data_IF_608959131757
#
_entry.id   IF_608959131757
#
_cell.length_a   1.000
_cell.length_b   1.000
_cell.length_c   1.000
_cell.angle_alpha   90.00
_cell.angle_beta   90.00
_cell.angle_gamma   90.00
#
_symmetry.space_group_name_H-M   'P 1'
#
loop_
_entity.id
_entity.type
_entity.pdbx_description
1 polymer ?
#
# COMPACT_ATOMS: atom_id res chain seq x y z
N UNK A 1 -16.55 62.98 -15.26
CA UNK A 1 -16.33 63.06 -16.62
C UNK A 1 -16.12 61.87 -17.25
N UNK A 2 -16.86 60.75 -17.75
CA UNK A 2 -16.70 59.43 -18.50
C UNK A 2 -16.15 60.03 -19.83
N UNK A 3 -15.50 59.20 -20.38
CA UNK A 3 -16.38 57.92 -21.51
C UNK A 3 -15.42 57.08 -21.82
N UNK A 4 -16.95 56.19 -21.92
CA UNK A 4 -17.14 54.76 -22.31
C UNK A 4 -16.43 54.75 -23.69
N UNK A 5 -15.99 53.28 -23.96
CA UNK A 5 -15.18 53.01 -25.50
C UNK A 5 -15.81 51.41 -25.76
N UNK A 6 -16.43 50.88 -26.60
CA UNK A 6 -17.34 49.87 -27.23
C UNK A 6 -16.22 49.07 -27.53
N UNK A 7 -17.29 47.78 -27.02
CA UNK A 7 -16.59 46.25 -27.71
C UNK A 7 -17.54 46.15 -29.26
N UNK A 8 -16.55 45.33 -29.94
CA UNK A 8 -17.09 44.85 -31.61
C UNK A 8 -17.13 43.03 -31.46
N UNK A 9 -18.27 42.73 -31.47
CA UNK A 9 -18.56 41.39 -31.63
C UNK A 9 -17.92 40.89 -32.96
N UNK A 10 -17.05 40.16 -33.01
CA UNK A 10 -16.67 39.44 -34.89
C UNK A 10 -17.65 37.76 -34.83
N UNK A 11 -19.02 37.88 -35.42
CA UNK A 11 -19.22 36.28 -36.17
C UNK A 11 -18.17 36.09 -37.00
N UNK A 12 -18.21 34.74 -36.63
CA UNK A 12 -17.29 33.97 -37.81
C UNK A 12 -18.41 33.01 -38.29
N UNK A 13 -18.69 32.79 -39.48
CA UNK A 13 -19.56 31.59 -39.84
C UNK A 13 -18.62 30.69 -40.37
N UNK A 14 -19.08 29.28 -40.41
CA UNK A 14 -18.54 28.17 -40.67
C UNK A 14 -19.35 27.76 -41.89
N UNK A 15 -18.64 27.63 -42.70
CA UNK A 15 -19.09 27.09 -43.91
C UNK A 15 -18.78 25.10 -43.65
N UNK A 16 -19.66 24.33 -43.53
CA UNK A 16 -20.26 23.12 -43.76
C UNK A 16 -20.11 22.43 -45.51
N UNK A 17 -18.52 21.87 -45.58
CA UNK A 17 -18.57 21.36 -47.11
C UNK A 17 -18.78 19.38 -46.78
N UNK A 18 -19.86 18.76 -47.34
CA UNK A 18 -20.28 17.68 -47.37
C UNK A 18 -19.66 17.04 -48.54
N UNK A 19 -18.29 16.09 -48.05
CA UNK A 19 -18.05 15.20 -49.47
C UNK A 19 -18.91 14.04 -49.32
N UNK A 20 -19.38 13.63 -50.33
CA UNK A 20 -20.09 12.24 -50.90
C UNK A 20 -19.15 11.31 -51.40
N UNK A 21 -18.85 10.50 -50.92
CA UNK A 21 -18.40 8.99 -51.21
C UNK A 21 -18.73 8.14 -52.05
N UNK A 22 -18.83 7.69 -52.97
CA UNK A 22 -19.67 6.57 -54.14
C UNK A 22 -19.44 5.04 -53.69
N UNK A 23 -20.24 4.30 -53.31
CA UNK A 23 -21.26 3.01 -52.86
C UNK A 23 -20.45 2.18 -54.24
N UNK A 24 -19.21 1.27 -54.00
CA UNK A 24 -19.09 0.20 -54.92
C UNK A 24 -19.65 -1.09 -54.78
N UNK A 25 -20.18 -1.57 -55.92
CA UNK A 25 -21.23 -2.25 -55.80
C UNK A 25 -20.48 -3.84 -55.52
N UNK A 26 -20.60 -5.01 -54.47
CA UNK A 26 -19.94 -6.04 -54.54
C UNK A 26 -20.77 -7.30 -55.49
N UNK A 27 -19.78 -7.87 -56.12
CA UNK A 27 -20.20 -9.13 -56.56
C UNK A 27 -20.12 -10.37 -55.89
N UNK A 28 -21.08 -11.30 -56.91
CA UNK A 28 -21.11 -12.51 -55.65
C UNK A 28 -19.72 -13.85 -55.33
N UNK A 29 -20.05 -13.55 -54.11
CA UNK A 29 -18.91 -14.45 -53.40
C UNK A 29 -19.10 -16.05 -53.69
N UNK A 30 -18.13 -16.82 -54.20
CA UNK A 30 -17.57 -18.22 -54.44
C UNK A 30 -17.43 -18.94 -53.13
N UNK A 31 -18.16 -20.57 -53.14
CA UNK A 31 -18.61 -20.91 -51.60
C UNK A 31 -17.05 -21.99 -51.42
N UNK A 32 -16.24 -21.66 -50.20
CA UNK A 32 -15.11 -22.25 -50.36
C UNK A 32 -15.92 -23.53 -49.16
N UNK A 33 -15.30 -25.06 -49.46
CA UNK A 33 -16.03 -26.18 -48.37
C UNK A 33 -15.14 -26.28 -47.07
N UNK A 34 -16.37 -25.86 -46.50
CA UNK A 34 -15.95 -26.75 -44.83
C UNK A 34 -15.03 -27.46 -44.55
N UNK A 35 -13.83 -27.23 -43.95
CA UNK A 35 -12.75 -28.20 -43.56
C UNK A 35 -13.11 -28.09 -42.13
N UNK A 36 -13.69 -29.32 -41.67
CA UNK A 36 -13.84 -30.18 -39.97
C UNK A 36 -12.88 -30.49 -39.31
N UNK A 37 -11.91 -29.28 -39.03
CA UNK A 37 -10.56 -29.47 -38.20
C UNK A 37 -10.98 -29.40 -36.98
N UNK A 38 -11.63 -30.11 -36.05
CA UNK A 38 -11.88 -29.37 -34.51
C UNK A 38 -10.15 -29.45 -33.73
N UNK A 39 -9.22 -28.63 -33.97
CA UNK A 39 -8.15 -28.38 -33.06
C UNK A 39 -8.05 -28.33 -31.91
N UNK A 40 -8.24 -28.92 -30.85
CA UNK A 40 -8.58 -28.54 -29.79
C UNK A 40 -7.33 -27.64 -29.15
N UNK A 41 -7.60 -26.25 -28.61
CA UNK A 41 -6.99 -25.32 -27.86
C UNK A 41 -6.22 -25.79 -27.09
N UNK A 42 -5.57 -26.05 -26.51
CA UNK A 42 -4.75 -26.21 -25.11
C UNK A 42 -5.74 -25.20 -24.28
N UNK A 43 -5.53 -25.74 -23.26
CA UNK A 43 -6.50 -25.12 -22.26
C UNK A 43 -5.58 -23.94 -21.68
N UNK A 44 -5.99 -23.24 -21.52
CA UNK A 44 -4.98 -22.16 -20.58
C UNK A 44 -4.90 -22.44 -19.48
N UNK A 45 -3.75 -22.39 -19.39
CA UNK A 45 -3.55 -22.17 -17.55
C UNK A 45 -4.30 -21.73 -16.44
N UNK A 46 -5.10 -22.68 -15.89
CA UNK A 46 -6.62 -21.80 -14.84
C UNK A 46 -5.46 -20.68 -13.82
N UNK A 47 -6.54 -19.62 -14.17
CA UNK A 47 -5.89 -18.29 -14.05
C UNK A 47 -5.45 -18.07 -12.35
N UNK A 48 -4.40 -18.41 -11.86
CA UNK A 48 -4.62 -18.50 -10.31
C UNK A 48 -4.79 -17.48 -9.79
N UNK A 49 -4.85 -16.05 -10.42
CA UNK A 49 -5.85 -14.71 -9.90
C UNK A 49 -7.34 -15.35 -9.24
N UNK A 50 -7.72 -16.01 -9.76
CA UNK A 50 -8.64 -16.72 -9.19
C UNK A 50 -9.27 -17.75 -8.41
N UNK A 51 -7.98 -18.82 -7.75
CA UNK A 51 -8.13 -19.26 -6.66
C UNK A 51 -8.53 -18.78 -5.43
N UNK A 52 -9.53 -19.24 -4.68
CA UNK A 52 -9.85 -18.98 -3.49
C UNK A 52 -8.70 -18.65 -2.46
N UNK A 53 -8.90 -17.46 -1.69
CA UNK A 53 -7.52 -17.27 -0.71
C UNK A 53 -8.21 -17.92 0.09
N UNK A 54 -6.78 -18.64 1.29
CA UNK A 54 -7.17 -19.45 2.27
C UNK A 54 -8.18 -18.43 3.21
N UNK A 55 -8.80 -19.30 4.07
CA UNK A 55 -8.86 -18.39 5.04
C UNK A 55 -8.41 -18.03 6.33
N UNK A 56 -8.48 -16.53 6.74
CA UNK A 56 -7.48 -16.25 7.72
C UNK A 56 -7.13 -17.08 9.05
N UNK A 57 -6.78 -17.45 9.56
CA UNK A 57 -6.73 -17.50 11.12
C UNK A 57 -6.40 -16.15 11.87
N UNK A 58 -7.06 -16.42 13.21
CA UNK A 58 -7.83 -15.21 13.95
C UNK A 58 -6.99 -15.85 15.14
N UNK A 59 -5.92 -15.03 15.79
CA UNK A 59 -5.19 -15.09 16.85
C UNK A 59 -5.03 -13.55 17.80
N UNK A 60 -4.75 -13.73 19.29
CA UNK A 60 -5.02 -12.65 19.98
C UNK A 60 -3.51 -12.56 20.17
N UNK A 61 -3.10 -11.45 20.00
CA UNK A 61 -1.64 -10.99 20.82
C UNK A 61 -2.00 -9.67 22.01
N UNK A 62 -1.26 -9.71 22.97
CA UNK A 62 -1.08 -8.66 23.74
C UNK A 62 -0.63 -7.87 23.47
N UNK A 63 -0.85 -6.37 23.59
CA UNK A 63 0.08 -5.48 23.25
C UNK A 63 -0.29 -4.21 24.30
N UNK A 64 1.68 -4.50 24.86
CA UNK A 64 1.90 -3.73 26.09
C UNK A 64 1.29 -1.92 25.94
N UNK A 65 1.11 -0.83 27.05
CA UNK A 65 1.20 0.06 26.68
C UNK A 65 0.30 0.82 25.86
N UNK A 66 -0.51 -0.18 25.35
CA UNK A 66 -1.64 0.15 24.08
C UNK A 66 -3.12 0.47 24.83
N UNK A 67 -2.87 0.18 26.23
CA UNK A 67 -4.42 0.07 26.38
C UNK A 67 -4.28 1.15 27.36
N UNK A 68 -5.86 1.67 27.87
CA UNK A 68 -6.15 2.98 28.71
C UNK A 68 -4.95 2.79 30.45
N UNK A 69 -4.47 3.73 30.40
CA UNK A 69 -3.16 4.24 31.62
C UNK A 69 -2.06 3.23 31.76
N UNK A 70 -1.97 3.21 30.21
CA UNK A 70 -0.21 2.36 30.03
C UNK A 70 -0.83 1.05 30.35
N UNK A 71 -2.00 -0.09 30.16
CA UNK A 71 -2.36 -1.13 30.37
C UNK A 71 -2.12 -2.09 29.03
N UNK A 72 -2.74 -3.31 28.48
CA UNK A 72 -2.29 -4.23 27.24
C UNK A 72 -3.86 -3.99 26.91
N UNK A 73 -3.63 -4.13 25.49
CA UNK A 73 -4.51 -4.57 24.31
C UNK A 73 -4.44 -5.97 23.79
N UNK A 74 -5.98 -6.84 24.00
CA UNK A 74 -5.38 -7.75 23.40
C UNK A 74 -5.93 -8.01 21.70
N UNK A 75 -5.12 -8.17 21.11
CA UNK A 75 -5.08 -7.39 19.78
C UNK A 75 -5.25 -8.34 18.66
N UNK A 76 -6.49 -8.31 17.80
CA UNK A 76 -6.55 -9.34 17.08
C UNK A 76 -5.82 -9.36 15.49
N UNK A 77 -4.87 -10.65 15.19
CA UNK A 77 -4.20 -10.58 14.50
C UNK A 77 -4.74 -11.57 13.46
N UNK A 78 -4.93 -11.37 12.09
CA UNK A 78 -4.85 -11.83 11.12
C UNK A 78 -3.86 -12.71 10.80
N UNK A 79 -3.68 -14.43 10.12
CA UNK A 79 -2.38 -15.18 9.55
C UNK A 79 -3.04 -15.96 9.07
N UNK A 80 -2.59 -15.60 7.63
CA UNK A 80 -2.15 -16.38 6.48
C UNK A 80 -1.29 -17.46 5.87
N UNK A 81 -1.48 -18.64 6.12
CA UNK A 81 -0.06 -19.51 5.86
C UNK A 81 -0.21 -19.53 4.10
N UNK A 82 0.68 -20.15 3.35
CA UNK A 82 0.67 -20.68 2.58
C UNK A 82 0.80 -22.29 2.41
N UNK A 83 0.41 -23.32 1.50
CA UNK A 83 0.38 -24.20 1.53
C UNK A 83 1.49 -25.09 1.95
N UNK A 84 1.71 -26.49 3.19
CA UNK A 84 2.82 -26.77 3.19
C UNK A 84 3.28 -26.09 5.16
N UNK A 85 4.43 -27.20 5.91
CA UNK A 85 4.61 -26.87 6.96
C UNK A 85 5.09 -26.00 7.42
N UNK A 86 5.98 -25.04 6.61
CA UNK A 86 7.21 -23.88 7.00
C UNK A 86 8.58 -24.40 7.06
N UNK A 87 9.31 -23.78 8.10
CA UNK A 87 9.01 -22.54 8.23
C UNK A 87 9.00 -21.71 6.93
N UNK A 88 8.26 -20.92 7.25
CA UNK A 88 8.19 -19.73 5.93
C UNK A 88 8.28 -18.38 6.13
N UNK A 89 8.62 -17.96 4.91
CA UNK A 89 9.56 -15.97 5.08
C UNK A 89 7.89 -15.80 6.09
N UNK A 90 7.87 -14.07 6.54
CA UNK A 90 7.11 -13.56 7.02
C UNK A 90 6.73 -12.23 6.63
N UNK A 91 5.56 -11.77 6.06
CA UNK A 91 5.46 -10.73 6.20
C UNK A 91 4.59 -10.03 7.14
N UNK A 92 4.83 -9.02 7.82
CA UNK A 92 4.22 -7.88 8.47
C UNK A 92 3.90 -7.06 7.89
N UNK A 93 1.98 -7.27 7.82
CA UNK A 93 1.51 -6.52 7.03
C UNK A 93 0.57 -4.85 8.03
N UNK A 94 0.83 -3.93 7.84
CA UNK A 94 0.15 -2.73 8.52
C UNK A 94 -0.73 -1.87 8.20
N UNK A 95 -1.79 -1.94 8.12
CA UNK A 95 -3.03 -1.42 7.21
C UNK A 95 -2.84 0.38 7.82
N UNK A 96 -3.56 0.71 6.67
CA UNK A 96 -3.71 2.40 6.72
C UNK A 96 -5.15 2.78 7.97
N UNK A 97 -4.82 4.34 8.35
CA UNK A 97 -5.85 4.46 8.80
C UNK A 97 -7.30 4.98 8.55
N UNK A 98 -8.18 4.82 8.48
CA UNK A 98 -9.23 5.47 8.19
C UNK A 98 -9.58 6.79 9.32
N UNK A 99 -9.62 7.97 8.73
CA UNK A 99 -10.04 9.10 9.42
C UNK A 99 -11.55 8.93 10.98
N UNK A 100 -12.59 8.43 10.25
CA UNK A 100 -13.58 7.85 10.45
C UNK A 100 -13.78 7.35 11.48
N UNK A 101 -14.30 7.14 12.47
CA UNK A 101 -14.79 6.71 13.90
C UNK A 101 -15.51 4.74 13.60
N UNK A 102 -16.06 5.46 13.12
CA UNK A 102 -16.80 4.33 12.28
C UNK A 102 -16.53 3.30 11.25
N UNK A 103 -15.18 3.71 10.38
CA UNK A 103 -14.79 3.02 9.63
C UNK A 103 -13.52 2.31 10.34
N UNK A 104 -13.18 3.05 10.98
CA UNK A 104 -12.31 2.49 12.10
C UNK A 104 -12.43 0.57 12.93
N UNK A 105 -13.56 1.39 13.27
CA UNK A 105 -14.44 0.09 14.16
C UNK A 105 -15.01 -0.96 13.07
N UNK A 106 -15.34 -0.88 11.99
CA UNK A 106 -15.47 -1.55 10.89
C UNK A 106 -14.38 -2.86 10.51
N UNK A 107 -13.00 -2.18 10.32
CA UNK A 107 -12.15 -2.93 10.19
C UNK A 107 -11.74 -4.35 10.94
N UNK A 108 -11.79 -5.23 9.49
CA UNK A 108 -12.13 -6.99 10.16
C UNK A 108 -10.68 -7.58 9.52
N UNK A 109 -10.49 -7.05 8.14
CA UNK A 109 -8.87 -7.41 7.42
C UNK A 109 -7.93 -6.27 7.30
N UNK A 110 -6.95 -6.09 7.61
CA UNK A 110 -6.19 -5.00 7.28
C UNK A 110 -5.51 -5.31 6.21
N UNK A 111 -4.62 -6.31 5.38
CA UNK A 111 -4.41 -6.54 4.26
C UNK A 111 -5.22 -6.80 3.04
N UNK A 112 -4.92 -6.32 1.56
CA UNK A 112 -6.11 -6.51 0.54
C UNK A 112 -5.92 -7.86 -0.24
N UNK A 113 -6.48 -8.41 -1.01
CA UNK A 113 -7.05 -9.44 -1.11
C UNK A 113 -5.41 -9.66 -2.62
N UNK A 114 -5.62 -8.43 -3.02
CA UNK A 114 -4.20 -8.41 -4.11
C UNK A 114 -2.79 -8.74 -3.27
N UNK A 115 -2.51 -8.03 -2.53
CA UNK A 115 -1.47 -7.87 -1.10
C UNK A 115 -1.15 -9.72 -1.01
N UNK A 116 -2.54 -10.46 -0.58
CA UNK A 116 -2.47 -11.70 0.32
C UNK A 116 -2.09 -12.69 -1.31
N UNK A 117 -2.93 -13.20 -2.08
CA UNK A 117 -2.63 -13.40 -3.72
C UNK A 117 -1.12 -13.12 -3.68
N UNK A 118 -0.28 -12.23 -3.95
CA UNK A 118 1.34 -11.66 -3.96
C UNK A 118 2.15 -12.38 -3.04
N UNK A 119 1.43 -12.35 -1.95
CA UNK A 119 2.64 -12.91 -0.70
C UNK A 119 3.04 -14.46 -0.93
N UNK A 120 1.04 -14.98 -0.63
CA UNK A 120 1.09 -16.52 -0.70
C UNK A 120 1.30 -17.59 -1.58
N UNK A 121 1.56 -16.67 -2.87
CA UNK A 121 1.73 -17.32 -4.28
C UNK A 121 3.71 -17.23 -4.10
N UNK A 122 4.03 -16.53 -3.51
CA UNK A 122 5.79 -16.79 -3.50
C UNK A 122 5.41 -17.49 -2.29
N UNK A 123 5.06 -18.08 -1.60
CA UNK A 123 4.90 -19.39 -0.55
C UNK A 123 5.41 -18.07 0.84
N UNK A 124 5.15 -17.13 1.18
CA UNK A 124 5.45 -16.25 2.27
C UNK A 124 4.15 -16.04 3.39
N UNK A 125 4.25 -16.28 4.35
CA UNK A 125 2.88 -16.20 5.23
C UNK A 125 2.89 -15.02 5.34
N UNK A 126 1.70 -14.27 5.45
CA UNK A 126 1.21 -12.98 6.28
C UNK A 126 0.74 -12.93 7.45
N UNK A 127 1.33 -12.03 8.32
CA UNK A 127 0.41 -11.46 9.51
C UNK A 127 -0.10 -10.24 9.51
N UNK A 128 -0.92 -10.16 9.62
CA UNK A 128 -2.16 -8.52 8.94
C UNK A 128 -2.93 -8.05 11.01
N UNK A 129 -2.12 -7.76 12.02
CA UNK A 129 -2.73 -7.17 12.99
C UNK A 129 -3.69 -6.27 12.60
N UNK A 130 -4.80 -6.08 13.20
CA UNK A 130 -5.76 -5.11 13.65
C UNK A 130 -5.49 -4.84 14.47
N UNK A 131 -4.73 -3.51 14.43
CA UNK A 131 -3.86 -2.14 15.94
C UNK A 131 -4.87 -1.91 16.73
N UNK A 132 -4.48 -1.72 17.39
CA UNK A 132 -5.15 -0.96 18.86
C UNK A 132 -6.28 0.37 18.14
N UNK A 133 -7.50 0.46 18.60
CA UNK A 133 -8.41 1.78 18.49
C UNK A 133 -8.94 1.06 16.80
N UNK A 134 -8.68 0.25 16.89
CA UNK A 134 -9.79 -0.58 14.77
C UNK A 134 -10.24 -1.73 15.43
N UNK A 135 -11.52 -2.09 14.56
CA UNK A 135 -11.99 -3.16 14.43
C UNK A 135 -12.27 -4.18 15.55
N UNK A 136 -12.30 -5.55 15.61
CA UNK A 136 -12.63 -6.53 16.48
C UNK A 136 -11.32 -6.25 17.63
N UNK A 137 -10.58 -5.37 17.16
CA UNK A 137 -9.33 -5.20 18.55
C UNK A 137 -9.99 -3.71 19.47
N UNK A 138 -10.56 -3.17 19.23
CA UNK A 138 -10.88 -2.45 19.91
C UNK A 138 -10.09 -1.54 21.10
N UNK A 139 -10.12 -0.53 21.78
CA UNK A 139 -9.30 -0.24 22.93
C UNK A 139 -8.71 1.57 22.38
N UNK A 140 -8.15 2.30 23.25
CA UNK A 140 -8.05 3.85 22.80
C UNK A 140 -7.34 3.69 21.17
N UNK A 141 -7.84 4.61 20.74
CA UNK A 141 -7.40 5.40 19.03
C UNK A 141 -5.91 6.47 19.44
N UNK A 142 -4.72 5.33 20.15
CA UNK A 142 -3.41 5.90 20.62
C UNK A 142 -2.37 6.56 18.97
N UNK A 143 -2.93 6.64 17.43
CA UNK A 143 -2.83 6.64 16.14
C UNK A 143 -3.64 8.26 15.70
N UNK A 144 -4.05 8.76 16.61
CA UNK A 144 -4.70 10.00 16.29
C UNK A 144 -4.15 11.36 16.61
N UNK A 145 -3.33 11.61 15.25
CA UNK A 145 -2.46 12.72 15.13
C UNK A 145 -2.64 14.04 15.82
N UNK A 146 -3.91 14.02 15.47
CA UNK A 146 -4.83 15.59 15.87
C UNK A 146 -4.80 16.61 14.50
N UNK A 147 -4.30 15.81 13.04
CA UNK A 147 -4.80 16.86 12.43
C UNK A 147 -6.17 16.89 11.79
N UNK A 148 -6.06 18.24 11.69
CA UNK A 148 -8.11 19.10 11.35
C UNK A 148 -7.42 20.26 10.39
N UNK A 149 -8.45 19.78 9.61
CA UNK A 149 -8.72 20.88 8.48
C UNK A 149 -9.76 21.72 8.61
N UNK A 150 -9.63 23.14 8.62
CA UNK A 150 -11.45 24.15 8.29
C UNK A 150 -12.25 23.51 6.86
N UNK A 151 -12.75 24.11 6.68
CA UNK A 151 -13.48 24.19 5.19
C UNK A 151 -12.81 24.90 3.91
N UNK A 152 -12.18 25.75 4.50
CA UNK A 152 -11.34 26.06 3.39
C UNK A 152 -9.74 25.10 2.95
N UNK A 153 -9.75 23.94 3.55
CA UNK A 153 -8.68 23.28 3.34
C UNK A 153 -7.07 23.47 4.34
N UNK A 154 -7.34 24.56 5.52
CA UNK A 154 -6.17 24.99 5.76
C UNK A 154 -6.10 24.24 6.98
N UNK A 155 -4.83 23.34 7.21
CA UNK A 155 -4.80 22.74 8.95
C UNK A 155 -4.79 23.86 9.87
N UNK A 156 -5.40 23.01 10.57
CA UNK A 156 -5.94 24.07 11.77
C UNK A 156 -5.32 23.69 13.07
N UNK A 157 -4.59 22.94 13.11
CA UNK A 157 -3.59 22.41 14.52
C UNK A 157 -2.41 21.88 13.91
N UNK A 158 -1.89 21.48 15.21
CA UNK A 158 0.05 20.81 14.87
C UNK A 158 -0.86 19.24 14.88
N UNK A 159 -0.17 18.81 14.14
CA UNK A 159 -0.39 17.12 15.01
C UNK A 159 0.64 16.51 15.36
N UNK A 160 0.64 15.24 15.97
CA UNK A 160 1.65 14.64 16.41
C UNK A 160 2.01 13.42 15.64
N UNK A 161 2.54 13.30 14.79
CA UNK A 161 2.90 12.35 13.72
C UNK A 161 3.92 11.36 14.35
N UNK A 162 4.34 11.52 15.29
CA UNK A 162 5.21 10.56 15.89
C UNK A 162 4.59 10.33 17.29
N UNK A 163 3.99 10.41 17.99
CA UNK A 163 3.03 9.76 18.71
C UNK A 163 1.97 8.49 17.89
N UNK A 164 1.94 9.42 16.61
CA UNK A 164 0.86 7.75 15.72
C UNK A 164 2.04 7.24 15.57
N UNK A 165 3.15 6.90 15.13
CA UNK A 165 3.82 6.07 14.52
C UNK A 165 4.44 5.09 15.57
N UNK A 166 4.41 5.47 17.14
CA UNK A 166 5.12 4.95 18.53
C UNK A 166 3.86 3.99 19.09
N UNK A 167 2.71 4.67 18.51
CA UNK A 167 1.45 3.69 19.10
C UNK A 167 1.29 2.74 18.46
N UNK A 168 1.64 2.77 16.56
CA UNK A 168 1.50 1.66 15.73
C UNK A 168 2.27 0.56 15.68
N UNK A 169 4.12 1.50 16.07
CA UNK A 169 5.18 0.34 16.22
C UNK A 169 5.18 -0.74 17.67
N UNK A 170 3.95 -0.06 18.44
CA UNK A 170 4.05 -1.61 19.61
C UNK A 170 2.99 -2.57 18.95
N UNK A 171 2.42 -2.39 18.00
CA UNK A 171 1.78 -3.72 17.28
C UNK A 171 2.31 -4.79 16.79
N UNK A 172 3.68 -4.25 15.87
CA UNK A 172 4.62 -4.09 15.08
C UNK A 172 5.39 -5.16 16.19
N UNK A 173 6.31 -4.53 17.21
CA UNK A 173 6.82 -5.51 18.22
C UNK A 173 6.01 -6.47 18.74
N UNK A 174 5.22 -6.07 19.34
CA UNK A 174 4.02 -7.36 19.74
C UNK A 174 3.79 -8.75 18.90
N UNK A 175 3.94 -8.02 17.67
CA UNK A 175 3.50 -9.37 16.84
C UNK A 175 4.80 -10.08 16.61
N UNK A 176 6.04 -9.11 16.12
CA UNK A 176 7.12 -9.65 16.45
C UNK A 176 7.89 -10.45 17.02
N UNK A 177 7.40 -10.32 18.61
CA UNK A 177 7.72 -11.34 19.86
C UNK A 177 7.16 -12.53 19.69
N UNK A 178 5.35 -12.43 19.62
CA UNK A 178 4.63 -13.51 19.23
C UNK A 178 5.63 -14.52 18.05
N UNK A 179 5.65 -14.00 17.07
CA UNK A 179 6.09 -14.81 15.72
C UNK A 179 7.87 -16.02 16.31
N UNK A 180 8.15 -15.40 17.37
CA UNK A 180 9.13 -15.70 17.41
C UNK A 180 9.02 -17.22 18.39
N UNK A 181 7.53 -17.65 19.09
CA UNK A 181 6.73 -18.44 19.19
C UNK A 181 6.03 -19.29 18.99
N UNK A 182 6.40 -19.22 17.12
CA UNK A 182 5.42 -19.82 16.13
C UNK A 182 6.44 -21.05 15.15
N UNK A 183 6.50 -21.83 15.46
CA UNK A 183 7.19 -22.81 14.47
C UNK A 183 7.38 -22.74 13.12
N UNK A 184 6.04 -22.34 12.64
CA UNK A 184 5.87 -22.28 11.43
C UNK A 184 6.64 -21.21 10.45
N UNK A 185 6.78 -20.28 11.32
CA UNK A 185 7.48 -18.76 11.31
C UNK A 185 9.06 -18.59 10.97
N UNK A 186 9.59 -18.28 9.59
CA UNK A 186 10.67 -17.97 9.83
C UNK A 186 11.23 -16.85 9.87
N UNK A 187 11.47 -16.64 11.40
CA UNK A 187 11.75 -15.29 11.62
C UNK A 187 12.56 -14.66 11.82
N UNK A 188 13.94 -15.34 10.74
CA UNK A 188 14.97 -14.76 10.48
C UNK A 188 15.13 -14.13 8.87
N UNK A 189 13.50 -14.27 8.61
CA UNK A 189 13.52 -13.13 6.83
C UNK A 189 11.78 -12.84 7.23
N UNK A 190 11.38 -12.12 7.83
CA UNK A 190 10.52 -10.90 8.42
C UNK A 190 10.82 -9.55 7.11
N UNK A 191 9.95 -9.32 6.49
CA UNK A 191 9.59 -8.19 5.91
C UNK A 191 8.82 -7.03 6.81
N UNK A 192 9.07 -6.10 6.38
CA UNK A 192 7.62 -5.36 7.39
C UNK A 192 7.16 -4.78 5.79
N UNK A 193 5.29 -4.85 5.51
CA UNK A 193 4.67 -3.55 4.68
C UNK A 193 3.87 -2.98 5.09
N UNK A 194 3.69 -1.97 4.49
CA UNK A 194 2.60 -1.12 5.40
C UNK A 194 2.19 -0.07 4.47
N UNK A 195 0.70 0.03 4.81
CA UNK A 195 0.50 1.21 3.60
C UNK A 195 -0.60 2.41 4.83
N UNK A 196 -0.20 3.67 3.91
CA UNK A 196 -0.51 5.17 4.61
C UNK A 196 -0.05 5.08 6.43
N UNK A 197 -0.63 5.25 7.15
CA UNK A 197 -0.54 5.42 8.41
C UNK A 197 0.42 4.03 8.72
N UNK A 198 -0.11 2.62 8.48
CA UNK A 198 0.96 1.33 8.33
C UNK A 198 2.33 1.41 7.30
N UNK A 199 2.33 2.42 6.88
CA UNK A 199 3.51 2.95 5.82
C UNK A 199 4.52 3.88 6.55
N UNK A 200 3.88 4.28 7.42
CA UNK A 200 4.71 5.18 8.18
C UNK A 200 5.13 4.20 8.87
N UNK A 201 4.42 3.57 9.71
CA UNK A 201 4.76 2.67 10.89
C UNK A 201 6.13 1.41 10.59
N UNK A 202 5.97 0.89 9.11
CA UNK A 202 6.77 0.37 8.93
C UNK A 202 8.71 0.81 9.34
N UNK A 203 8.41 2.25 8.76
CA UNK A 203 9.77 3.32 8.66
C UNK A 203 9.95 3.57 10.09
N UNK A 204 8.68 3.69 11.08
CA UNK A 204 9.45 3.96 12.00
C UNK A 204 9.82 2.57 13.05
N UNK A 205 9.17 1.30 12.49
CA UNK A 205 9.85 0.31 13.44
C UNK A 205 11.45 0.38 12.57
N UNK A 206 11.34 0.67 11.56
CA UNK A 206 12.85 -0.16 11.07
C UNK A 206 13.88 1.21 11.85
N UNK A 207 13.66 2.59 12.18
CA UNK A 207 14.76 3.22 13.29
C UNK A 207 14.94 2.33 14.14
N UNK A 208 14.70 1.24 14.59
CA UNK A 208 15.75 0.65 15.39
C UNK A 208 15.88 -0.96 14.98
N UNK A 209 16.85 -1.39 15.49
CA UNK A 209 17.13 -2.96 14.93
C UNK A 209 15.96 -3.78 15.48
N UNK A 210 15.81 -4.64 14.39
CA UNK A 210 14.86 -5.77 15.29
C UNK A 210 15.03 -7.48 14.89
N UNK A 211 15.84 -8.08 15.04
CA UNK A 211 16.19 -8.69 14.90
C UNK A 211 15.58 -9.99 13.84
N UNK A 212 15.53 -10.20 12.77
CA UNK A 212 14.86 -11.14 11.98
C UNK A 212 14.52 -9.90 10.44
N UNK A 213 14.25 -8.77 11.04
CA UNK A 213 13.67 -8.30 10.00
C UNK A 213 14.84 -7.44 8.70
N UNK A 214 14.36 -7.96 7.43
CA UNK A 214 15.42 -7.83 6.47
C UNK A 214 15.49 -6.58 5.63
N UNK A 215 14.29 -6.32 6.03
CA UNK A 215 13.59 -4.56 4.92
C UNK A 215 12.53 -4.69 5.67
N UNK A 216 11.86 -3.32 4.66
CA UNK A 216 10.31 -3.05 4.91
C UNK A 216 9.88 -2.38 3.39
N UNK A 217 8.39 -2.05 3.03
CA UNK A 217 7.62 -1.67 2.05
C UNK A 217 7.17 -0.84 2.72
N UNK A 218 6.79 0.62 2.11
CA UNK A 218 6.07 1.56 2.06
C UNK A 218 5.06 2.45 1.17
N UNK A 219 4.08 1.94 1.24
CA UNK A 219 3.07 1.91 0.22
C UNK A 219 2.59 3.46 0.81
N UNK A 220 2.33 4.49 -0.08
CA UNK A 220 1.33 5.75 0.61
C UNK A 220 1.80 6.19 1.67
N UNK A 221 2.89 5.63 2.70
CA UNK A 221 2.98 6.15 4.03
C UNK A 221 3.38 7.35 3.95
N UNK A 222 2.10 7.79 5.38
CA UNK A 222 2.18 8.71 5.95
C UNK A 222 0.90 9.21 6.97
N UNK A 223 0.69 10.46 7.54
CA UNK A 223 -0.37 10.62 7.91
C UNK A 223 -0.95 11.92 8.32
N UNK A 224 -2.03 12.47 8.33
CA UNK A 224 -3.06 13.90 8.29
C UNK A 224 -3.26 14.36 7.30
N UNK A 225 -3.47 13.97 6.14
CA UNK A 225 -4.42 13.88 5.08
C UNK A 225 -5.76 13.69 5.09
N UNK A 226 -6.38 14.37 4.22
CA UNK A 226 -7.80 14.22 4.00
C UNK A 226 -7.94 15.05 2.36
N UNK A 227 -8.58 13.66 1.67
CA UNK A 227 -8.42 14.03 0.49
C UNK A 227 -10.00 14.76 -0.34
N UNK A 228 -10.81 14.85 0.81
CA UNK A 228 -11.94 15.18 1.09
C UNK A 228 -12.02 16.92 1.31
N UNK A 229 -11.41 17.66 2.49
CA UNK A 229 -10.93 18.56 2.67
C UNK A 229 -10.16 19.31 2.24
N UNK A 230 -8.59 18.64 1.88
CA UNK A 230 -7.34 19.01 1.88
C UNK A 230 -6.77 18.59 0.82
N UNK A 231 -7.42 18.18 -0.69
CA UNK A 231 -7.04 17.22 -1.89
C UNK A 231 -5.49 17.38 -1.99
N UNK A 232 -4.28 16.20 -2.38
CA UNK A 232 -3.14 16.19 -2.78
C UNK A 232 -2.58 16.99 -1.56
N UNK A 233 -2.87 17.45 -0.39
CA UNK A 233 -1.95 17.73 1.07
C UNK A 233 -1.91 17.29 2.16
N UNK A 234 -1.15 16.95 3.22
CA UNK A 234 -1.65 17.02 4.54
C UNK A 234 -1.12 17.64 5.35
N UNK A 235 -2.03 17.94 6.60
CA UNK A 235 -1.52 18.90 7.58
C UNK A 235 -0.05 18.90 7.98
N UNK A 236 0.71 19.80 7.84
CA UNK A 236 1.86 20.25 8.37
C UNK A 236 2.75 18.97 7.61
N UNK A 237 2.96 19.02 6.62
CA UNK A 237 4.02 18.18 5.82
C UNK A 237 5.83 18.36 6.31
N UNK A 238 5.55 19.26 7.17
CA UNK A 238 6.84 20.02 7.01
C UNK A 238 7.68 19.08 8.58
N UNK A 239 6.16 18.52 9.37
CA UNK A 239 6.19 18.08 10.53
C UNK A 239 6.78 16.61 9.63
N UNK A 240 6.24 15.82 8.90
CA UNK A 240 6.67 14.49 8.52
C UNK A 240 7.62 14.31 7.72
N UNK A 241 8.82 15.68 6.94
CA UNK A 241 9.94 15.69 6.48
C UNK A 241 10.79 15.41 7.85
N UNK A 242 10.71 16.12 8.68
CA UNK A 242 11.53 16.22 9.83
C UNK A 242 11.67 14.79 10.12
N UNK A 243 10.46 14.04 11.04
CA UNK A 243 10.52 12.81 10.99
C UNK A 243 10.51 11.49 10.37
N UNK A 244 10.55 11.81 9.29
CA UNK A 244 11.47 10.76 8.25
C UNK A 244 12.97 10.88 8.40
N UNK A 245 13.45 12.13 8.36
CA UNK A 245 14.88 12.62 8.39
C UNK A 245 15.22 11.84 9.61
N UNK A 246 14.56 12.16 10.73
CA UNK A 246 15.23 11.26 12.03
C UNK A 246 15.19 10.02 12.31
N UNK A 247 14.11 9.44 11.44
CA UNK A 247 14.46 7.54 11.29
C UNK A 247 15.07 7.11 10.34
N UNK A 248 15.63 8.13 9.50
CA UNK A 248 16.42 7.81 8.12
C UNK A 248 18.00 7.68 8.42
N UNK A 249 18.31 8.72 10.12
CA UNK A 249 19.49 8.79 10.40
C UNK A 249 19.78 6.89 11.86
N UNK A 250 18.48 6.58 11.71
CA UNK A 250 19.21 5.30 12.48
C UNK A 250 18.72 4.16 11.82
N UNK A 251 17.86 4.38 11.05
CA UNK A 251 17.55 2.62 9.84
C UNK A 251 18.49 2.49 9.32
N UNK A 252 18.97 1.01 9.39
CA UNK A 252 20.09 0.26 8.47
C UNK A 252 19.72 -0.64 7.49
N UNK A 253 18.56 -0.64 7.82
CA UNK A 253 17.84 -2.06 6.76
C UNK A 253 17.49 -1.28 5.66
N UNK A 254 17.28 -1.84 4.02
CA UNK A 254 17.08 -1.41 3.10
C UNK A 254 15.74 -1.40 3.14
N UNK A 255 15.12 -0.41 2.18
CA UNK A 255 13.33 -0.48 1.68
C UNK A 255 12.90 0.81 0.56
N UNK A 256 11.89 -0.03 0.26
CA UNK A 256 10.83 0.26 -0.82
C UNK A 256 10.03 1.30 -0.44
N UNK A 257 9.87 2.52 -1.17
CA UNK A 257 8.95 3.59 -1.01
C UNK A 257 8.02 3.46 -2.12
N UNK A 258 6.77 3.18 -2.16
CA UNK A 258 5.79 3.29 -3.59
C UNK A 258 4.71 4.35 -3.12
N UNK A 259 4.92 5.08 -4.15
CA UNK A 259 3.72 6.23 -4.29
C UNK A 259 3.26 6.50 -5.67
N UNK A 260 1.68 6.61 -5.62
CA UNK A 260 1.21 7.03 -6.95
C UNK A 260 1.23 8.81 -7.37
N UNK A 261 0.97 8.81 -8.55
CA UNK A 261 1.18 10.37 -8.78
C UNK A 261 -0.08 11.45 -8.29
N UNK A 262 -0.89 10.31 -8.30
CA UNK A 262 -2.54 11.40 -8.06
C UNK A 262 -3.07 10.14 -6.75
N UNK A 263 -1.65 9.96 -5.90
CA UNK A 263 -2.65 10.08 -4.41
C UNK A 263 -3.53 11.28 -3.82
N UNK A 264 -4.39 11.29 -3.31
CA UNK A 264 -4.91 12.61 -3.29
C UNK A 264 -4.74 12.90 -1.37
N UNK A 265 -3.98 12.24 -0.91
CA UNK A 265 -3.62 12.50 0.75
C UNK A 265 -2.55 13.23 0.38
N UNK A 266 -2.12 13.05 -0.04
CA UNK A 266 -0.35 13.69 0.37
C UNK A 266 0.32 14.13 -1.32
N UNK A 267 -0.21 14.07 -2.00
CA UNK A 267 0.23 14.48 -3.43
C UNK A 267 1.34 14.12 -4.19
N UNK A 268 2.07 14.47 -5.48
CA UNK A 268 2.95 14.11 -5.78
C UNK A 268 4.23 14.65 -5.31
N UNK A 269 4.48 15.57 -4.72
CA UNK A 269 5.50 16.21 -3.89
C UNK A 269 5.89 15.98 -2.75
N UNK A 270 5.11 16.08 -1.59
CA UNK A 270 5.64 15.89 -0.13
C UNK A 270 6.09 14.27 0.21
N UNK A 271 5.99 13.39 -0.73
CA UNK A 271 6.53 12.02 -0.51
C UNK A 271 7.79 12.05 -1.10
N UNK A 272 8.17 13.18 -1.75
CA UNK A 272 9.49 12.81 -2.79
C UNK A 272 10.12 13.86 -1.46
N UNK A 273 9.57 14.68 -0.98
CA UNK A 273 10.98 15.99 -0.07
C UNK A 273 10.78 14.45 1.24
N UNK A 274 10.05 13.46 1.47
CA UNK A 274 10.07 13.12 2.47
C UNK A 274 10.90 11.98 2.57
N UNK A 275 10.73 11.10 1.67
CA UNK A 275 12.04 10.29 1.16
C UNK A 275 13.36 11.04 0.88
N UNK A 276 13.55 11.92 0.26
CA UNK A 276 14.69 12.73 0.37
C UNK A 276 15.53 12.83 1.51
N UNK A 277 14.41 13.80 2.83
CA UNK A 277 14.65 13.73 3.77
C UNK A 277 15.35 12.51 4.61
N UNK A 278 14.60 11.45 4.34
CA UNK A 278 14.98 10.07 4.96
C UNK A 278 16.45 9.61 4.43
N UNK A 279 16.31 9.52 3.27
CA UNK A 279 17.75 9.00 2.56
C UNK A 279 19.43 9.91 2.97
N UNK A 280 18.96 10.94 3.19
CA UNK A 280 19.83 11.85 4.06
C UNK A 280 20.41 11.18 5.34
N UNK A 281 20.09 10.26 5.76
CA UNK A 281 20.54 9.37 6.67
C UNK A 281 21.37 8.49 6.55
N UNK A 282 21.77 8.26 5.35
CA UNK A 282 22.88 6.74 4.50
C UNK A 282 21.73 5.48 4.31
N UNK A 283 20.52 5.49 4.68
CA UNK A 283 20.00 4.07 4.74
C UNK A 283 19.98 3.85 3.25
N UNK A 284 19.82 2.35 2.66
CA UNK A 284 19.49 2.21 1.34
C UNK A 284 18.42 1.95 1.14
N UNK A 285 17.83 2.90 0.39
CA UNK A 285 16.24 3.19 0.35
C UNK A 285 15.86 3.48 -1.49
N UNK A 286 14.85 2.75 -1.73
CA UNK A 286 14.52 2.81 -3.09
C UNK A 286 12.89 3.42 -3.34
N UNK A 287 13.04 5.19 -3.94
CA UNK A 287 11.85 5.78 -3.96
C UNK A 287 11.53 5.10 -5.51
N UNK A 288 9.90 4.91 -5.58
CA UNK A 288 9.11 4.94 -6.94
C UNK A 288 7.78 5.65 -6.48
N UNK A 289 7.96 6.74 -7.97
CA UNK A 289 7.15 7.66 -8.32
C UNK A 289 6.32 7.04 -9.50
N UNK A 290 5.23 5.84 -9.11
CA UNK A 290 4.32 5.08 -9.61
C UNK A 290 3.38 5.91 -10.46
N UNK A 291 3.29 5.55 -11.75
CA UNK A 291 2.01 6.29 -12.32
C UNK A 291 1.01 6.41 -11.52
N UNK A 292 -0.36 6.95 -12.35
CA UNK A 292 -1.36 7.46 -11.52
C UNK A 292 -2.24 5.82 -12.05
N UNK A 293 -2.93 5.71 -11.22
CA UNK A 293 -3.86 4.37 -10.56
C UNK A 293 -5.25 5.19 -11.62
N UNK A 294 -5.43 4.91 -12.82
CA UNK A 294 -6.62 4.77 -13.21
C UNK A 294 -8.47 4.55 -12.62
N UNK A 295 -8.57 5.79 -12.99
CA UNK A 295 -10.01 5.79 -12.32
C UNK A 295 -9.88 5.75 -10.59
N UNK A 296 -8.69 6.12 -9.82
CA UNK A 296 -8.96 5.59 -8.63
C UNK A 296 -8.30 6.67 -8.32
N UNK A 297 -8.36 6.75 -6.15
CA UNK A 297 -6.94 7.31 -5.76
C UNK A 297 -5.90 6.84 -5.78
N UNK A 298 -4.63 7.31 -6.13
CA UNK A 298 -3.29 6.65 -5.92
C UNK A 298 -2.96 6.20 -4.35
N UNK A 299 -3.55 7.01 -3.52
CA UNK A 299 -3.23 6.51 -2.36
C UNK A 299 -3.57 5.01 -2.19
N UNK A 300 -4.82 4.40 -2.62
CA UNK A 300 -4.88 2.94 -2.86
C UNK A 300 -4.22 1.91 -3.40
N UNK A 301 -3.06 2.69 -4.24
CA UNK A 301 -2.19 1.76 -4.86
C UNK A 301 -1.68 0.29 -4.67
N UNK A 302 -1.64 0.16 -2.94
CA UNK A 302 -1.28 -1.12 -2.43
C UNK A 302 -2.04 -2.09 -2.79
N UNK A 303 -3.32 -1.37 -3.04
CA UNK A 303 -4.89 -2.15 -2.90
C UNK A 303 -5.68 -2.95 -4.11
N UNK A 304 -4.91 -2.15 -5.11
CA UNK A 304 -5.56 -2.81 -6.20
C UNK A 304 -4.81 -4.11 -7.05
N UNK A 305 -4.52 -4.34 -8.36
CA UNK A 305 -4.27 -5.28 -8.98
C UNK A 305 -2.90 -5.36 -8.99
N UNK A 306 -2.04 -6.34 -8.23
CA UNK A 306 -0.52 -6.65 -8.33
C UNK A 306 0.12 -6.19 -9.30
N UNK A 307 -0.33 -6.26 -10.51
CA UNK A 307 0.85 -5.85 -11.90
C UNK A 307 1.18 -4.36 -11.71
N UNK A 308 0.68 -3.58 -11.04
CA UNK A 308 0.50 -2.15 -10.50
C UNK A 308 1.76 -1.53 -9.72
N UNK A 309 2.06 -2.63 -9.10
CA UNK A 309 3.25 -1.95 -8.04
C UNK A 309 3.80 -3.80 -7.78
N UNK A 310 3.56 -4.43 -8.05
CA UNK A 310 4.43 -6.36 -8.19
C UNK A 310 6.08 -6.13 -8.40
N UNK A 311 6.15 -5.74 -9.95
CA UNK A 311 7.27 -5.09 -10.73
C UNK A 311 8.37 -4.54 -9.52
N UNK A 312 7.75 -3.77 -9.11
CA UNK A 312 8.61 -2.74 -8.17
C UNK A 312 9.44 -3.53 -6.69
N UNK A 313 8.05 -4.60 -5.88
CA UNK A 313 8.40 -5.32 -4.86
C UNK A 313 9.47 -6.40 -5.37
N UNK A 314 9.55 -7.24 -6.99
CA UNK A 314 9.80 -7.77 -7.12
C UNK A 314 12.27 -7.56 -7.11
N UNK A 315 11.42 -6.52 -8.05
CA UNK A 315 13.08 -5.73 -8.04
C UNK A 315 14.02 -5.44 -6.62
N UNK A 316 12.90 -5.12 -5.53
CA UNK A 316 13.30 -4.99 -4.45
C UNK A 316 13.77 -6.47 -3.43
N UNK A 317 13.27 -7.02 -3.88
CA UNK A 317 12.78 -8.27 -3.26
C UNK A 317 14.30 -8.65 -3.68
N UNK A 318 14.76 -8.95 -4.70
CA UNK A 318 16.12 -9.02 -5.71
C UNK A 318 17.19 -8.36 -4.54
N UNK A 319 17.19 -7.35 -4.07
CA UNK A 319 18.18 -6.39 -3.64
C UNK A 319 18.40 -7.33 -2.36
N UNK A 320 17.66 -7.63 -1.24
CA UNK A 320 17.49 -7.89 0.14
C UNK A 320 17.76 -9.31 0.34
N UNK A 321 17.90 -9.95 1.45
CA UNK A 321 18.33 -10.90 1.81
C UNK A 321 16.55 -11.40 2.33
N UNK A 322 16.11 -12.07 1.57
CA UNK A 322 14.02 -12.35 1.89
C UNK A 322 14.46 -13.65 0.66
N UNK A 323 13.69 -14.46 1.25
CA UNK A 323 14.20 -16.04 -0.07
C UNK A 323 12.82 -15.85 -0.86
N UNK A 324 13.66 -15.96 -2.38
CA UNK A 324 13.00 -16.22 -3.38
C UNK A 324 11.14 -17.36 -3.53
N UNK A 325 10.76 -16.88 -4.22
CA UNK A 325 9.75 -17.85 -4.24
C UNK A 325 9.90 -19.57 -4.40
N UNK A 326 8.81 -19.84 -3.82
CA UNK A 326 8.87 -21.64 -3.94
C UNK A 326 9.43 -22.30 -5.16
N UNK A 327 8.89 -22.03 -6.36
CA UNK A 327 9.01 -22.17 -7.54
C UNK A 327 10.61 -22.08 -7.81
N UNK A 328 11.29 -21.28 -7.36
CA UNK A 328 13.08 -21.48 -7.53
C UNK A 328 13.53 -21.98 -6.60
N UNK A 329 12.47 -22.42 -5.28
CA UNK A 329 13.49 -23.47 -4.23
C UNK A 329 13.59 -24.67 -4.64
N UNK A 330 12.51 -25.07 -5.40
CA UNK A 330 12.78 -26.59 -5.36
C UNK A 330 14.36 -26.79 -6.66
N UNK A 331 14.20 -25.70 -7.63
CA UNK A 331 15.42 -26.21 -8.66
C UNK A 331 16.75 -25.52 -8.34
N UNK A 332 17.19 -26.05 -6.58
CA UNK A 332 18.13 -25.49 -6.12
C UNK A 332 18.51 -26.13 -5.25
N UNK A 333 17.70 -27.37 -4.99
CA UNK A 333 18.51 -28.64 -4.15
C UNK A 333 18.33 -29.96 -5.22
N UNK A 334 20.20 -30.30 -5.09
CA UNK A 334 19.91 -31.58 -6.55
C UNK A 334 19.68 -32.70 -5.49
#
# INVERSE_FOLDING_TARGET
>A
MTPTSFVRAALSVACLITLAMPVSAQGPAAAVPAATGESAEPAEPADASRAPLPAGEAVTIAVPGAGAFGGSVMMVTQVFKPPGEGPFPVVVFSHGRASDAADRAHLKVGVSNAQLRFWLSRGDAVVSPIRPGYGTTGGPDGENSGARFDNSGNCKTRPDYRDTAVAAVRSVDATLAWLRTQPWADVHHVLLVGQSVGGLTTVAAAAKPRDGVVGYINFAGGAGGSPTLSPYRNCDPGQLTALYGEFGRSTTIPSLWVYAENDQYFGPDAPVAWHASFARGGSKTTFVHAPPVADNDGHGLSRHQARLWAPYVDGFLATIDFPPTTSTRTAQHP
#
